data_IF_492352779713
#
_entry.id   IF_492352779713
#
_cell.length_a   1.000
_cell.length_b   1.000
_cell.length_c   1.000
_cell.angle_alpha   90.00
_cell.angle_beta   90.00
_cell.angle_gamma   90.00
#
_symmetry.space_group_name_H-M   'P 1'
#
loop_
_entity.id
_entity.type
_entity.pdbx_description
1 polymer ?
#
# COMPACT_ATOMS: atom_id res chain seq x y z
N UNK A 1 -19.33 -12.87 -6.11
CA UNK A 1 -18.37 -11.52 -5.46
C UNK A 1 -16.76 -11.69 -5.76
N UNK A 2 -16.57 -13.36 -6.34
CA UNK A 2 -14.92 -13.52 -6.17
C UNK A 2 -13.79 -12.95 -7.20
N UNK A 3 -14.39 -12.97 -8.48
CA UNK A 3 -13.68 -11.90 -9.56
C UNK A 3 -13.21 -10.98 -9.63
N UNK A 4 -13.78 -9.55 -8.87
CA UNK A 4 -13.44 -8.32 -8.21
C UNK A 4 -11.90 -8.63 -6.90
N UNK A 5 -12.36 -9.41 -6.08
CA UNK A 5 -11.01 -9.57 -5.45
C UNK A 5 -9.71 -10.23 -5.93
N UNK A 6 -9.69 -11.30 -6.69
CA UNK A 6 -9.06 -11.89 -7.69
C UNK A 6 -8.27 -10.87 -8.76
N UNK A 7 -8.70 -9.77 -9.33
CA UNK A 7 -8.62 -8.66 -10.18
C UNK A 7 -7.86 -7.66 -9.43
N UNK A 8 -8.51 -7.00 -8.08
CA UNK A 8 -7.76 -6.09 -7.03
C UNK A 8 -6.59 -6.55 -6.62
N UNK A 9 -6.78 -8.21 -6.60
CA UNK A 9 -5.13 -8.71 -5.90
C UNK A 9 -3.82 -8.40 -7.09
N UNK A 10 -4.64 -8.81 -8.13
CA UNK A 10 -4.02 -8.66 -9.38
C UNK A 10 -2.83 -7.44 -9.75
N UNK A 11 -4.38 -6.39 -9.77
CA UNK A 11 -3.95 -5.06 -10.04
C UNK A 11 -2.91 -4.39 -8.55
N UNK A 12 -2.87 -4.68 -7.70
CA UNK A 12 -1.96 -4.41 -6.61
C UNK A 12 -0.46 -5.64 -6.37
N UNK A 13 -0.21 -6.21 -7.24
CA UNK A 13 0.90 -6.86 -7.31
C UNK A 13 1.40 -6.48 -8.60
N UNK A 14 0.59 -5.83 -9.06
CA UNK A 14 1.12 -5.18 -10.72
C UNK A 14 1.82 -3.95 -10.28
N UNK A 15 1.76 -2.85 -9.64
CA UNK A 15 1.46 -1.98 -9.25
C UNK A 15 2.61 -2.14 -8.13
N UNK A 16 2.69 -3.12 -7.49
CA UNK A 16 4.07 -3.21 -6.64
C UNK A 16 5.19 -3.59 -7.27
N UNK A 17 5.00 -4.14 -8.24
CA UNK A 17 6.19 -4.32 -9.40
C UNK A 17 7.09 -3.12 -9.80
N UNK A 18 5.78 -2.42 -10.54
CA UNK A 18 6.31 -1.30 -11.05
C UNK A 18 6.87 -0.67 -9.88
N UNK A 19 6.36 -0.15 -8.87
CA UNK A 19 6.91 0.59 -7.64
C UNK A 19 8.53 0.33 -7.49
N UNK A 20 8.66 -1.30 -7.25
CA UNK A 20 10.24 -1.30 -7.08
C UNK A 20 10.54 -1.37 -7.94
N UNK A 21 9.85 -1.48 -9.29
CA UNK A 21 11.06 -1.68 -10.79
C UNK A 21 11.73 -0.60 -10.79
N UNK A 22 10.47 0.70 -10.91
CA UNK A 22 10.57 1.98 -10.97
C UNK A 22 12.02 2.88 -9.60
N UNK A 23 11.54 2.43 -8.57
CA UNK A 23 12.25 3.06 -7.38
C UNK A 23 13.90 2.55 -7.47
N UNK A 24 13.60 1.42 -8.12
CA UNK A 24 14.94 0.46 -7.65
C UNK A 24 16.00 1.32 -8.83
N UNK A 25 15.61 1.64 -9.82
CA UNK A 25 16.08 2.57 -10.77
C UNK A 25 16.08 3.80 -11.08
N UNK A 26 15.40 4.60 -9.81
CA UNK A 26 15.20 5.86 -9.93
C UNK A 26 16.52 6.66 -9.65
N UNK A 27 17.28 7.64 -9.55
CA UNK A 27 17.94 8.35 -9.26
C UNK A 27 17.66 9.22 -8.40
N UNK A 28 18.93 9.69 -7.15
CA UNK A 28 18.17 10.14 -6.23
C UNK A 28 17.40 11.50 -5.81
N UNK A 29 17.35 12.23 -7.53
CA UNK A 29 16.96 12.98 -7.96
C UNK A 29 15.33 13.15 -7.93
N UNK A 30 15.30 11.95 -9.05
CA UNK A 30 14.07 11.34 -8.63
C UNK A 30 12.92 10.81 -8.24
N UNK A 31 13.86 10.52 -7.16
CA UNK A 31 13.36 10.15 -5.85
C UNK A 31 12.63 11.09 -4.95
N UNK A 32 13.22 12.18 -5.11
CA UNK A 32 13.16 13.51 -4.25
C UNK A 32 11.91 14.14 -5.17
N UNK A 33 12.36 14.28 -5.95
CA UNK A 33 10.23 14.78 -6.62
C UNK A 33 9.55 13.70 -6.22
N UNK A 34 9.34 12.33 -6.15
CA UNK A 34 8.50 11.71 -6.03
C UNK A 34 8.14 12.10 -4.53
N UNK A 35 9.09 12.10 -3.59
CA UNK A 35 8.77 12.19 -2.31
C UNK A 35 8.37 13.53 -2.13
N UNK A 36 8.62 14.89 -2.49
CA UNK A 36 7.90 16.46 -3.05
C UNK A 36 6.54 16.28 -3.07
N UNK A 37 6.26 14.87 -4.38
CA UNK A 37 4.99 15.10 -4.93
C UNK A 37 4.00 14.18 -3.79
N UNK A 38 4.44 13.01 -3.05
CA UNK A 38 4.01 12.34 -1.81
C UNK A 38 3.36 13.51 -0.74
N UNK A 39 4.21 14.40 0.22
CA UNK A 39 4.13 15.46 0.45
C UNK A 39 3.01 16.24 0.28
N UNK A 40 2.99 16.51 -1.07
CA UNK A 40 1.74 17.97 -1.53
C UNK A 40 0.44 17.27 -1.47
N UNK A 41 0.65 16.13 -1.75
CA UNK A 41 -0.75 15.19 -1.35
C UNK A 41 -0.88 14.17 -0.23
N UNK A 42 -0.26 15.37 0.72
CA UNK A 42 -0.17 14.58 2.46
C UNK A 42 -0.01 13.53 2.76
N UNK A 43 1.28 12.31 2.24
CA UNK A 43 1.78 11.27 2.20
C UNK A 43 2.50 11.47 2.69
N UNK A 44 2.69 11.45 3.98
CA UNK A 44 4.26 11.42 5.67
C UNK A 44 5.14 10.19 5.38
N UNK A 45 5.81 10.13 4.63
CA UNK A 45 6.80 8.58 4.55
C UNK A 45 7.40 8.08 3.10
N UNK A 46 7.19 9.03 2.14
CA UNK A 46 7.55 9.04 0.57
C UNK A 46 7.83 7.40 0.16
N UNK A 47 8.45 7.34 -0.65
CA UNK A 47 8.54 6.19 -1.89
C UNK A 47 8.88 4.76 -0.84
N UNK A 48 9.46 4.88 0.35
CA UNK A 48 9.43 3.32 1.08
C UNK A 48 8.14 3.02 1.80
N UNK A 49 7.65 3.96 2.45
CA UNK A 49 6.32 4.29 3.02
C UNK A 49 5.21 3.64 2.29
N UNK A 50 4.81 4.12 1.03
CA UNK A 50 4.55 3.53 0.10
C UNK A 50 4.11 2.03 -0.64
N UNK A 51 5.55 2.17 -0.42
CA UNK A 51 6.16 0.20 -0.85
C UNK A 51 5.06 -0.42 -0.58
N UNK A 52 5.54 -0.23 1.46
CA UNK A 52 4.80 -1.15 2.59
C UNK A 52 3.38 -1.20 2.78
N UNK A 53 2.92 0.63 2.39
CA UNK A 53 1.19 0.37 2.72
C UNK A 53 0.94 -0.68 1.44
N UNK A 54 1.38 -0.25 0.13
CA UNK A 54 0.96 -1.38 -0.79
C UNK A 54 0.82 -2.61 -0.92
N UNK A 55 1.97 -3.17 0.02
CA UNK A 55 2.01 -4.53 0.08
C UNK A 55 1.32 -5.49 1.74
N UNK A 56 1.66 -3.99 2.13
CA UNK A 56 0.16 -4.25 3.34
C UNK A 56 -1.23 -4.58 3.23
N UNK A 57 -1.66 -3.96 2.09
CA UNK A 57 -2.83 -3.34 1.53
C UNK A 57 -3.16 -4.93 0.73
N UNK A 58 -1.88 -5.48 -0.13
CA UNK A 58 -2.11 -6.51 -0.31
C UNK A 58 -2.21 -7.83 0.17
N UNK A 59 -1.76 -7.50 1.37
CA UNK A 59 -1.65 -9.12 2.50
C UNK A 59 -3.08 -9.19 2.79
N UNK A 60 -4.04 -8.04 3.35
CA UNK A 60 -5.09 -7.94 3.88
C UNK A 60 -5.83 -8.04 2.87
N UNK A 61 -6.01 -8.02 1.67
CA UNK A 61 -6.84 -8.64 0.54
C UNK A 61 -6.95 -10.32 0.26
N UNK A 62 -5.53 -10.84 0.43
CA UNK A 62 -5.23 -12.13 0.54
C UNK A 62 -5.46 -12.92 2.19
N UNK A 63 -6.08 -11.94 3.01
CA UNK A 63 -5.97 -12.48 4.41
C UNK A 63 -7.13 -11.71 5.11
N UNK A 64 -8.48 -11.79 4.40
CA UNK A 64 -9.76 -11.18 5.12
C UNK A 64 -10.13 -10.92 6.39
N UNK A 65 -9.68 -12.56 7.16
CA UNK A 65 -10.22 -12.72 8.36
C UNK A 65 -9.35 -11.44 9.36
N UNK A 66 -7.84 -11.12 8.48
CA UNK A 66 -7.53 -9.86 9.52
C UNK A 66 -8.08 -8.00 9.30
N UNK A 67 -9.30 -8.48 8.24
CA UNK A 67 -9.94 -6.97 8.39
C UNK A 67 -11.19 -6.92 9.63
N UNK A 68 -11.38 -8.07 9.96
CA UNK A 68 -12.41 -8.44 11.23
C UNK A 68 -11.77 -8.15 12.19
N UNK A 69 -10.49 -8.17 12.62
CA UNK A 69 -9.77 -7.76 13.55
C UNK A 69 -9.33 -5.93 13.81
N UNK A 70 -9.36 -5.44 13.14
CA UNK A 70 -9.16 -4.00 12.79
C UNK A 70 -10.43 -3.26 13.24
N UNK A 71 -11.66 -3.92 12.74
CA UNK A 71 -12.96 -3.67 13.03
C UNK A 71 -13.57 -3.82 14.03
N UNK A 72 -12.71 -4.65 14.99
CA UNK A 72 -12.67 -5.18 16.50
C UNK A 72 -12.13 -5.11 17.55
N UNK A 73 -11.87 -3.58 17.88
CA UNK A 73 -11.77 -2.89 19.61
C UNK A 73 -13.45 -2.67 20.20
N UNK A 74 -14.38 -3.41 20.88
CA UNK A 74 -15.18 -2.64 21.22
C UNK A 74 -14.44 -1.94 22.28
N UNK A 75 -14.79 -0.71 22.35
CA UNK A 75 -14.48 0.27 22.81
C UNK A 75 -15.67 0.00 24.45
N UNK A 76 -15.82 -0.81 25.09
CA UNK A 76 -16.46 -1.55 25.95
C UNK A 76 -15.51 -1.13 27.39
N UNK A 77 -15.39 0.38 27.96
CA UNK A 77 -15.35 0.35 28.69
C UNK A 77 -16.69 -0.04 29.85
N UNK A 78 -16.23 -0.90 30.87
CA UNK A 78 -16.38 -0.49 32.77
C UNK A 78 -15.54 -0.31 33.69
#
# INVERSE_FOLDING_TARGET
MPARRAQHEQDLEQLLEICEQFFGHAGPATRHQVDTLLQAHGIHGGPGWLIDMLAFARYRLQHPHLNDLDQGIPANGD
#
